data_IF_425288610329
#
_entry.id   IF_425288610329
#
_cell.length_a   1.000
_cell.length_b   1.000
_cell.length_c   1.000
_cell.angle_alpha   90.00
_cell.angle_beta   90.00
_cell.angle_gamma   90.00
#
_symmetry.space_group_name_H-M   'P 1'
#
loop_
_entity.id
_entity.type
_entity.pdbx_description
1 polymer ?
#
# COMPACT_ATOMS: atom_id res chain seq x y z
N UNK A 1 -40.39 -2.04 0.59
CA UNK A 1 -38.54 -2.27 0.44
C UNK A 1 -38.32 -2.76 -1.05
N UNK A 2 -37.99 -1.90 -2.12
CA UNK A 2 -37.53 -3.63 -3.28
C UNK A 2 -36.60 -4.30 -2.14
N UNK A 3 -36.81 -5.13 -2.92
CA UNK A 3 -36.14 -6.31 -2.30
C UNK A 3 -34.08 -6.61 -2.62
N UNK A 4 -33.42 -6.42 -2.29
CA UNK A 4 -32.10 -6.23 -2.01
C UNK A 4 -31.69 -7.63 -3.16
N UNK A 5 -31.43 -7.49 -4.58
CA UNK A 5 -30.80 -8.34 -5.43
C UNK A 5 -29.84 -7.89 -5.20
N UNK A 6 -28.56 -9.40 -5.58
CA UNK A 6 -27.05 -9.46 -5.86
C UNK A 6 -27.01 -8.72 -6.76
N UNK A 7 -25.62 -7.64 -6.68
CA UNK A 7 -25.11 -7.10 -8.11
C UNK A 7 -24.62 -8.32 -9.49
N UNK A 8 -24.57 -8.95 -8.65
CA UNK A 8 -24.24 -10.64 -10.16
C UNK A 8 -25.70 -10.54 -10.85
N UNK A 9 -26.55 -10.39 -10.10
CA UNK A 9 -28.61 -10.92 -10.20
C UNK A 9 -29.39 -9.55 -10.70
N UNK A 10 -28.77 -8.30 -10.73
CA UNK A 10 -29.47 -7.60 -11.32
C UNK A 10 -30.25 -7.98 -12.79
N UNK A 11 -31.42 -7.41 -12.97
CA UNK A 11 -32.47 -7.42 -14.11
C UNK A 11 -31.76 -6.72 -15.17
N UNK A 12 -31.60 -6.97 -16.28
CA UNK A 12 -31.38 -5.80 -17.03
C UNK A 12 -32.68 -5.30 -17.82
N UNK A 13 -32.32 -3.88 -18.03
CA UNK A 13 -33.40 -3.15 -18.56
C UNK A 13 -34.27 -2.66 -17.51
N UNK A 14 -34.16 -2.99 -16.25
CA UNK A 14 -35.15 -2.07 -14.93
C UNK A 14 -34.36 -1.14 -14.23
N UNK A 15 -35.31 -0.96 -13.53
CA UNK A 15 -34.96 -0.05 -12.79
C UNK A 15 -35.00 -0.55 -11.48
N UNK A 16 -33.73 -0.39 -10.99
CA UNK A 16 -33.68 -1.08 -9.37
C UNK A 16 -32.87 -0.25 -8.77
N UNK A 17 -32.75 -0.45 -7.59
CA UNK A 17 -32.64 0.53 -5.98
C UNK A 17 -31.40 -0.56 -5.72
N UNK A 18 -30.34 0.32 -5.05
CA UNK A 18 -28.94 -0.16 -4.64
C UNK A 18 -28.81 0.64 -3.48
N UNK A 19 -28.29 -0.14 -2.52
CA UNK A 19 -26.97 0.47 -1.48
C UNK A 19 -25.71 0.44 -1.88
N UNK A 20 -24.96 1.51 -1.70
CA UNK A 20 -23.97 0.71 -2.36
C UNK A 20 -23.17 1.97 -1.91
N UNK A 21 -21.79 1.72 -2.05
CA UNK A 21 -20.32 2.46 -1.29
C UNK A 21 -20.06 3.17 -2.39
N UNK A 22 -19.59 4.33 -2.80
CA UNK A 22 -18.78 4.93 -3.41
C UNK A 22 -17.56 5.81 -3.80
N UNK A 23 -16.40 5.06 -4.50
CA UNK A 23 -15.09 5.18 -3.34
C UNK A 23 -14.52 6.70 -4.28
N UNK A 24 -14.54 6.74 -5.38
CA UNK A 24 -14.12 7.74 -6.56
C UNK A 24 -15.21 8.13 -8.00
N UNK A 25 -14.65 9.34 -8.30
CA UNK A 25 -16.02 9.84 -9.50
C UNK A 25 -14.77 10.38 -10.22
N UNK A 26 -15.04 10.54 -11.63
CA UNK A 26 -14.12 11.01 -12.89
C UNK A 26 -15.16 11.36 -13.91
N UNK A 27 -14.93 13.12 -14.10
CA UNK A 27 -15.78 13.13 -15.30
C UNK A 27 -14.61 13.10 -16.45
N UNK A 28 -15.86 12.49 -17.31
CA UNK A 28 -16.12 11.79 -18.62
C UNK A 28 -16.88 12.98 -19.65
N UNK A 29 -16.61 12.75 -20.65
CA UNK A 29 -17.47 13.02 -22.30
C UNK A 29 -17.64 11.95 -23.19
N UNK A 30 -18.79 11.69 -23.67
CA UNK A 30 -19.35 10.85 -24.80
C UNK A 30 -18.46 11.26 -26.10
N UNK A 31 -18.60 10.84 -26.97
CA UNK A 31 -17.91 11.17 -28.44
C UNK A 31 -18.65 12.23 -29.14
N UNK A 32 -20.13 12.70 -28.51
CA UNK A 32 -21.06 13.39 -28.97
C UNK A 32 -20.64 14.52 -28.04
N UNK A 33 -19.66 14.68 -26.96
CA UNK A 33 -19.09 15.56 -26.44
C UNK A 33 -20.12 15.79 -24.98
N UNK A 34 -21.61 15.10 -24.52
CA UNK A 34 -22.25 15.18 -23.75
C UNK A 34 -21.92 14.76 -22.39
N UNK A 35 -21.16 15.64 -21.35
CA UNK A 35 -20.77 15.17 -20.16
C UNK A 35 -21.27 14.23 -18.93
N UNK A 36 -20.84 13.02 -18.48
CA UNK A 36 -21.01 12.65 -17.17
C UNK A 36 -20.09 12.13 -16.46
N UNK A 37 -20.44 11.78 -15.13
CA UNK A 37 -19.45 11.24 -14.44
C UNK A 37 -19.68 9.66 -14.36
N UNK A 38 -18.47 8.56 -14.69
CA UNK A 38 -18.26 7.42 -13.86
C UNK A 38 -17.76 7.52 -12.57
N UNK A 39 -18.65 6.49 -11.87
CA UNK A 39 -18.03 6.18 -10.79
C UNK A 39 -18.41 4.39 -10.57
N UNK A 40 -17.72 4.03 -9.46
CA UNK A 40 -17.58 2.38 -9.05
C UNK A 40 -18.63 2.69 -8.12
N UNK A 41 -19.82 2.08 -7.59
CA UNK A 41 -20.78 1.19 -6.46
C UNK A 41 -20.42 -0.47 -6.04
N UNK A 42 -20.17 -0.06 -4.76
CA UNK A 42 -19.52 -1.27 -4.01
C UNK A 42 -20.83 -1.84 -3.18
N UNK A 43 -20.89 -2.95 -3.08
CA UNK A 43 -21.71 -3.55 -1.58
C UNK A 43 -21.75 -4.72 -1.08
N UNK A 44 -21.89 -5.50 -0.38
CA UNK A 44 -21.36 -6.61 0.10
C UNK A 44 -21.79 -7.93 -0.64
N UNK A 45 -22.71 -7.65 -1.91
CA UNK A 45 -22.74 -9.10 -3.05
C UNK A 45 -22.14 -8.68 -4.13
N UNK A 46 -21.30 -6.94 -4.08
CA UNK A 46 -20.19 -6.66 -5.56
C UNK A 46 -19.87 -5.30 -5.93
N UNK A 47 -19.19 -5.47 -7.15
CA UNK A 47 -19.12 -4.57 -7.21
C UNK A 47 -19.88 -3.49 -8.64
N UNK A 48 -19.88 -2.33 -8.90
CA UNK A 48 -20.99 -2.23 -10.57
C UNK A 48 -20.24 -0.73 -10.78
N UNK A 49 -19.96 -0.73 -12.08
CA UNK A 49 -19.90 0.41 -12.74
C UNK A 49 -21.53 1.29 -12.62
N UNK A 50 -20.86 2.99 -12.47
CA UNK A 50 -21.97 3.47 -12.16
C UNK A 50 -21.80 4.76 -12.93
N UNK A 51 -23.03 5.61 -13.80
CA UNK A 51 -22.67 6.45 -14.66
C UNK A 51 -24.19 7.35 -14.06
N UNK A 52 -23.37 8.78 -13.93
CA UNK A 52 -24.13 9.50 -13.47
C UNK A 52 -24.04 11.01 -14.58
N UNK A 53 -25.28 10.88 -15.19
CA UNK A 53 -25.65 12.29 -16.31
C UNK A 53 -25.47 13.81 -15.67
N UNK A 54 -24.51 14.93 -16.20
CA UNK A 54 -24.61 16.09 -15.66
C UNK A 54 -25.97 16.96 -15.02
N UNK A 55 -26.79 16.48 -15.94
CA UNK A 55 -28.20 16.95 -15.06
C UNK A 55 -28.56 16.28 -14.44
N UNK A 56 -28.49 15.22 -13.59
CA UNK A 56 -28.77 14.09 -12.67
C UNK A 56 -28.21 14.97 -11.72
N UNK A 57 -26.66 15.22 -11.70
CA UNK A 57 -25.82 16.03 -10.60
C UNK A 57 -26.78 17.43 -10.28
N UNK A 58 -26.67 17.83 -11.29
CA UNK A 58 -27.00 19.37 -11.34
C UNK A 58 -28.66 19.90 -10.87
N UNK A 59 -29.16 18.80 -10.63
CA UNK A 59 -30.86 18.58 -10.37
C UNK A 59 -30.77 18.41 -8.06
N UNK A 60 -29.29 17.24 -8.24
CA UNK A 60 -28.82 16.75 -7.10
C UNK A 60 -27.66 17.68 -6.18
N UNK A 61 -27.69 17.16 -4.92
CA UNK A 61 -26.61 17.66 -4.41
C UNK A 61 -25.47 16.94 -4.74
N UNK A 62 -24.29 17.59 -4.26
CA UNK A 62 -22.42 17.24 -5.09
C UNK A 62 -22.29 15.70 -4.25
N UNK A 63 -22.08 14.54 -5.04
CA UNK A 63 -21.97 13.16 -4.72
C UNK A 63 -20.50 13.32 -4.49
N UNK A 64 -19.96 12.18 -3.33
CA UNK A 64 -18.30 12.30 -2.74
C UNK A 64 -18.37 10.88 -2.21
N UNK A 65 -17.55 10.56 -2.27
CA UNK A 65 -17.37 9.13 -1.66
C UNK A 65 -17.81 9.30 -0.36
N UNK A 66 -18.88 8.14 -0.27
CA UNK A 66 -19.64 7.69 0.80
C UNK A 66 -20.61 6.57 0.46
N UNK A 67 -21.71 6.38 1.56
CA UNK A 67 -22.85 5.49 1.21
C UNK A 67 -24.00 6.31 0.50
N UNK A 68 -24.07 5.42 -0.53
CA UNK A 68 -25.23 5.77 -0.94
C UNK A 68 -26.94 5.01 -1.53
N UNK A 69 -27.75 5.37 -1.42
CA UNK A 69 -28.98 4.77 -2.26
C UNK A 69 -29.31 5.48 -3.53
N UNK A 70 -28.88 4.32 -4.56
CA UNK A 70 -29.12 4.75 -5.83
C UNK A 70 -30.32 4.17 -6.79
N UNK A 71 -30.93 4.77 -7.84
CA UNK A 71 -32.09 4.50 -8.35
C UNK A 71 -31.48 5.10 -10.03
N UNK A 72 -31.41 3.60 -10.71
CA UNK A 72 -31.37 3.61 -11.87
C UNK A 72 -31.57 2.23 -13.09
N UNK A 73 -30.97 2.48 -14.19
CA UNK A 73 -31.59 1.30 -14.95
C UNK A 73 -30.18 0.47 -15.11
N UNK A 74 -30.00 -0.75 -15.49
CA UNK A 74 -29.15 -1.37 -15.59
C UNK A 74 -28.87 -1.08 -17.27
N UNK A 75 -27.88 -1.04 -17.80
CA UNK A 75 -27.59 -0.91 -19.34
C UNK A 75 -26.36 -1.49 -19.23
N UNK A 76 -25.78 -2.15 -20.71
CA UNK A 76 -24.62 -2.68 -20.93
C UNK A 76 -23.81 -1.74 -21.91
N UNK A 77 -22.57 -1.25 -21.69
CA UNK A 77 -21.60 -0.67 -22.06
C UNK A 77 -19.99 -1.54 -22.74
N UNK A 78 -20.17 -1.38 -24.09
CA UNK A 78 -18.80 -2.61 -24.14
C UNK A 78 -19.22 -3.82 -23.21
N UNK A 79 -20.28 -4.61 -23.63
CA UNK A 79 -20.45 -6.04 -23.12
C UNK A 79 -19.92 -5.67 -21.33
N UNK A 80 -19.96 -5.07 -21.02
CA UNK A 80 -20.25 -4.49 -19.14
C UNK A 80 -21.09 -4.19 -18.79
N UNK A 81 -22.47 -4.83 -17.67
CA UNK A 81 -23.01 -4.05 -17.00
C UNK A 81 -22.69 -2.55 -16.51
N UNK A 82 -23.45 -1.57 -16.46
CA UNK A 82 -23.43 -0.14 -15.93
C UNK A 82 -24.89 0.34 -15.53
N UNK A 83 -24.74 0.83 -14.61
CA UNK A 83 -25.88 1.40 -14.01
C UNK A 83 -25.73 2.61 -14.34
N UNK A 84 -27.06 2.78 -15.14
CA UNK A 84 -27.61 4.67 -15.37
C UNK A 84 -28.20 5.32 -14.06
N UNK A 85 -27.61 6.14 -13.41
CA UNK A 85 -28.32 6.48 -12.42
C UNK A 85 -29.32 7.87 -12.34
N UNK A 86 -30.44 8.04 -11.81
CA UNK A 86 -31.28 8.58 -12.20
C UNK A 86 -32.11 9.45 -11.21
N UNK A 87 -32.08 8.72 -9.96
CA UNK A 87 -31.83 9.42 -8.52
C UNK A 87 -30.83 8.88 -7.75
N UNK A 88 -30.59 10.04 -6.62
CA UNK A 88 -29.57 9.20 -5.65
C UNK A 88 -29.50 10.08 -4.24
N UNK A 89 -29.25 9.40 -2.82
CA UNK A 89 -29.33 9.97 -1.84
C UNK A 89 -28.50 9.46 -1.30
N UNK A 90 -28.00 10.65 0.11
CA UNK A 90 -27.09 9.68 1.23
C UNK A 90 -27.92 8.65 1.96
N UNK A 91 -27.09 7.77 2.35
CA UNK A 91 -27.98 6.82 3.23
C UNK A 91 -26.49 6.69 4.41
N UNK A 92 -27.24 6.43 5.51
CA UNK A 92 -26.60 6.17 6.91
C UNK A 92 -26.02 4.54 7.00
N UNK A 93 -25.20 3.97 7.71
CA UNK A 93 -24.18 3.06 8.48
C UNK A 93 -25.90 1.79 8.39
N UNK A 94 -26.92 2.27 9.50
CA UNK A 94 -27.92 2.02 10.09
C UNK A 94 -28.79 1.58 8.41
N UNK A 95 -28.96 2.76 7.55
CA UNK A 95 -29.78 1.91 6.76
C UNK A 95 -29.01 1.23 5.55
N UNK A 96 -27.51 1.14 5.52
CA UNK A 96 -26.78 0.16 4.81
C UNK A 96 -27.16 -1.19 5.47
N UNK A 97 -26.79 -1.77 6.94
CA UNK A 97 -27.38 -2.44 7.39
C UNK A 97 -28.93 -3.63 7.72
N UNK A 98 -29.75 -2.59 7.38
CA UNK A 98 -30.93 -2.68 7.51
C UNK A 98 -31.10 -3.54 5.84
N UNK A 99 -31.17 -2.82 4.68
CA UNK A 99 -30.91 -3.52 3.41
C UNK A 99 -30.15 -4.75 3.07
N UNK A 100 -28.59 -4.68 3.31
CA UNK A 100 -27.63 -5.57 3.02
C UNK A 100 -27.33 -6.13 4.17
N UNK A 101 -28.24 -6.15 5.10
CA UNK A 101 -27.69 -7.09 6.29
C UNK A 101 -26.28 -8.02 6.52
N UNK A 102 -25.64 -6.70 6.13
CA UNK A 102 -23.98 -6.87 6.01
C UNK A 102 -23.57 -5.71 7.08
N UNK A 103 -22.50 -5.08 7.24
CA UNK A 103 -21.93 -4.07 7.40
C UNK A 103 -21.01 -3.59 6.62
N UNK A 104 -20.98 -2.36 6.22
CA UNK A 104 -20.38 -1.69 5.36
C UNK A 104 -19.01 -1.97 5.34
N UNK A 105 -18.37 -2.25 4.43
CA UNK A 105 -17.14 -2.83 4.04
C UNK A 105 -16.38 -1.09 3.38
N UNK A 106 -15.57 -0.05 4.03
CA UNK A 106 -14.76 0.75 3.94
C UNK A 106 -13.53 1.07 3.61
N UNK A 107 -12.76 1.55 2.56
CA UNK A 107 -11.74 1.54 1.68
C UNK A 107 -10.91 1.71 2.97
N UNK A 108 -9.75 0.76 3.12
CA UNK A 108 -8.56 0.93 3.85
C UNK A 108 -6.85 0.92 3.55
N UNK A 109 -6.48 1.73 4.40
CA UNK A 109 -5.05 2.03 4.09
C UNK A 109 -4.25 0.96 5.12
N UNK A 110 -3.36 0.15 4.17
CA UNK A 110 -2.53 -0.37 4.49
C UNK A 110 -1.06 0.16 4.83
N UNK A 111 -0.60 0.86 5.82
CA UNK A 111 0.53 1.60 5.89
C UNK A 111 1.69 0.74 6.12
N UNK A 112 3.17 0.54 5.33
CA UNK A 112 3.48 -0.69 5.69
C UNK A 112 5.12 -0.38 5.30
N UNK A 113 6.11 -0.94 5.95
CA UNK A 113 7.49 -1.44 5.87
C UNK A 113 8.09 -2.51 6.18
N UNK A 114 9.26 -2.71 6.12
CA UNK A 114 10.10 -3.95 6.56
C UNK A 114 11.45 -3.57 6.77
N UNK A 115 12.15 -4.49 8.10
CA UNK A 115 13.53 -4.45 7.98
C UNK A 115 14.18 -5.61 7.70
N UNK A 116 14.69 -5.50 7.33
CA UNK A 116 15.94 -6.62 6.79
C UNK A 116 17.23 -6.36 7.23
N UNK A 117 18.18 -7.98 7.35
CA UNK A 117 18.96 -8.58 8.03
C UNK A 117 19.82 -9.33 7.05
N UNK A 118 21.51 -8.88 6.53
CA UNK A 118 21.96 -9.69 5.87
C UNK A 118 21.80 -11.08 6.16
N UNK A 119 22.15 -12.15 5.43
CA UNK A 119 22.21 -13.70 5.11
C UNK A 119 23.84 -13.42 5.74
N UNK A 120 23.95 -14.95 6.83
CA UNK A 120 25.27 -15.43 6.92
C UNK A 120 26.38 -15.64 6.23
N UNK A 121 25.41 -16.54 5.09
CA UNK A 121 26.58 -16.94 4.42
C UNK A 121 26.86 -16.76 2.71
N UNK A 122 26.02 -14.75 2.81
CA UNK A 122 26.73 -13.54 2.56
C UNK A 122 27.66 -13.62 2.20
N UNK A 123 28.50 -13.59 3.71
CA UNK A 123 29.61 -13.21 3.38
C UNK A 123 31.11 -13.74 2.91
N UNK A 124 30.64 -14.85 2.31
CA UNK A 124 31.66 -15.89 1.81
C UNK A 124 31.70 -15.24 0.26
N UNK A 125 30.40 -14.77 0.03
CA UNK A 125 30.79 -14.07 -1.47
C UNK A 125 31.31 -12.50 -1.67
N UNK A 126 31.34 -11.89 -0.77
CA UNK A 126 31.63 -10.53 -0.69
C UNK A 126 33.31 -10.24 -1.11
N UNK A 127 34.03 -11.18 -0.43
CA UNK A 127 35.42 -11.06 -1.01
C UNK A 127 35.96 -11.03 -2.86
N UNK A 128 35.09 -12.63 -3.13
CA UNK A 128 35.40 -12.77 -4.19
C UNK A 128 34.66 -12.09 -5.32
N UNK A 129 33.45 -11.35 -4.74
CA UNK A 129 32.86 -10.58 -5.79
C UNK A 129 33.50 -8.94 -5.73
N UNK A 130 34.13 -8.80 -5.38
CA UNK A 130 35.03 -7.26 -5.19
C UNK A 130 36.22 -7.71 -5.85
N UNK A 131 36.92 -8.36 -5.50
CA UNK A 131 38.07 -8.81 -6.71
C UNK A 131 37.69 -8.92 -8.23
N UNK A 132 36.63 -9.99 -8.13
CA UNK A 132 36.22 -9.92 -9.78
C UNK A 132 35.49 -8.65 -10.00
N UNK A 133 35.19 -7.53 -9.39
CA UNK A 133 34.35 -6.30 -9.25
C UNK A 133 35.67 -5.24 -9.73
N UNK A 134 36.50 -5.31 -8.86
CA UNK A 134 37.51 -4.51 -9.49
C UNK A 134 38.64 -5.22 -10.84
N UNK A 135 39.20 -6.87 -10.87
CA UNK A 135 39.73 -6.87 -11.99
C UNK A 135 38.71 -6.65 -13.38
N UNK A 136 37.51 -6.88 -13.31
CA UNK A 136 36.67 -6.11 -14.54
C UNK A 136 36.27 -4.76 -14.51
N UNK A 137 36.89 -3.98 -14.04
CA UNK A 137 36.67 -2.07 -14.15
C UNK A 137 35.22 -1.72 -13.59
N UNK A 138 34.65 -2.90 -12.69
CA UNK A 138 33.12 -2.38 -12.76
C UNK A 138 32.99 -1.91 -11.64
N UNK A 139 33.78 -1.57 -10.20
CA UNK A 139 34.08 -1.15 -9.58
C UNK A 139 34.28 0.82 -9.54
N UNK A 140 33.46 1.32 -9.14
CA UNK A 140 33.67 2.66 -8.64
C UNK A 140 35.10 2.88 -8.02
N UNK A 141 35.62 4.22 -8.62
CA UNK A 141 36.68 5.06 -8.31
C UNK A 141 36.66 5.22 -6.52
N UNK A 142 35.86 5.57 -6.31
CA UNK A 142 35.56 6.05 -4.60
C UNK A 142 35.41 4.61 -3.91
N UNK A 143 35.06 3.46 -4.51
CA UNK A 143 35.10 2.08 -3.81
C UNK A 143 36.24 1.04 -4.21
N UNK A 144 36.95 1.58 -5.21
CA UNK A 144 38.07 0.79 -5.13
C UNK A 144 39.48 1.97 -4.19
N UNK A 145 39.33 2.77 -3.89
CA UNK A 145 40.28 3.32 -2.89
C UNK A 145 39.65 3.02 -1.64
N UNK A 146 38.61 2.81 -1.12
CA UNK A 146 37.95 2.46 0.03
C UNK A 146 38.65 0.50 0.21
N UNK A 147 38.46 0.28 -1.12
CA UNK A 147 38.87 -1.26 -0.86
C UNK A 147 40.70 -1.40 -0.80
N UNK A 148 41.36 -0.85 -1.62
CA UNK A 148 43.01 -0.45 -1.39
C UNK A 148 43.94 -0.31 -0.36
N UNK A 149 42.65 0.77 0.43
CA UNK A 149 42.99 1.06 2.29
C UNK A 149 42.73 -0.05 2.84
N UNK A 150 41.71 -0.58 2.52
CA UNK A 150 41.42 -1.72 4.09
C UNK A 150 40.27 -2.95 3.37
N UNK A 151 40.75 -3.44 2.94
CA UNK A 151 39.89 -4.90 2.01
C UNK A 151 39.41 -5.42 3.12
N UNK A 152 39.18 -5.62 4.44
CA UNK A 152 38.29 -6.29 5.27
C UNK A 152 37.61 -5.52 5.65
N UNK A 153 37.61 -3.70 5.83
CA UNK A 153 36.67 -2.80 6.29
C UNK A 153 36.09 -2.87 4.87
N UNK A 154 36.22 -3.06 4.06
CA UNK A 154 35.08 -2.94 2.44
C UNK A 154 34.07 -3.65 2.43
N UNK A 155 34.88 -5.22 2.85
CA UNK A 155 34.38 -6.31 2.67
C UNK A 155 33.48 -6.24 3.98
N UNK A 156 33.67 -5.82 5.53
CA UNK A 156 32.30 -5.67 5.73
C UNK A 156 31.19 -4.98 5.84
N UNK A 157 31.57 -3.74 5.21
CA UNK A 157 30.64 -2.58 4.27
C UNK A 157 29.68 -3.58 3.90
N UNK A 158 30.19 -4.21 2.68
CA UNK A 158 30.15 -4.77 1.80
C UNK A 158 28.39 -5.48 2.15
N UNK A 159 28.77 -6.75 3.27
CA UNK A 159 28.31 -7.22 3.52
C UNK A 159 26.88 -6.68 4.20
N UNK A 160 27.07 -5.43 5.33
CA UNK A 160 26.32 -4.99 6.17
C UNK A 160 25.51 -4.39 4.75
N UNK A 161 25.58 -3.86 3.51
CA UNK A 161 24.82 -3.27 2.10
C UNK A 161 23.85 -4.78 2.02
N UNK A 162 24.47 -5.62 2.02
CA UNK A 162 23.70 -7.28 1.62
C UNK A 162 21.96 -7.33 2.36
N UNK A 163 21.74 -6.33 3.49
CA UNK A 163 20.21 -6.04 3.96
C UNK A 163 19.66 -5.45 2.77
N UNK A 164 20.33 -4.79 1.87
CA UNK A 164 19.22 -3.90 0.88
C UNK A 164 18.94 -4.31 -0.45
N UNK A 165 18.87 -5.86 -0.43
CA UNK A 165 19.56 -6.79 -1.28
C UNK A 165 18.26 -8.14 -1.15
N UNK A 166 16.97 -8.51 -1.79
CA UNK A 166 16.63 -9.73 -1.36
C UNK A 166 17.99 -11.05 -1.99
N UNK A 167 18.78 -10.85 -2.53
CA UNK A 167 19.26 -12.49 -3.04
C UNK A 167 20.67 -13.11 -1.77
N UNK A 168 21.01 -11.44 -1.23
CA UNK A 168 22.03 -11.45 0.04
C UNK A 168 21.32 -11.10 1.47
N UNK A 169 20.09 -10.64 1.47
CA UNK A 169 19.57 -10.28 2.47
C UNK A 169 18.17 -10.75 2.88
N UNK A 170 17.71 -10.89 3.96
CA UNK A 170 16.22 -11.61 4.47
C UNK A 170 15.28 -10.81 5.11
N UNK A 171 14.41 -10.73 5.21
CA UNK A 171 13.10 -9.91 5.85
C UNK A 171 13.57 -10.13 7.12
N UNK A 172 13.57 -9.72 8.59
CA UNK A 172 13.04 -9.80 9.87
C UNK A 172 11.83 -9.83 10.30
N UNK A 173 11.39 -8.06 9.95
CA UNK A 173 10.36 -8.28 9.90
C UNK A 173 9.24 -7.10 9.32
N UNK A 174 8.13 -7.42 8.91
CA UNK A 174 7.05 -6.71 8.58
C UNK A 174 5.91 -5.38 9.62
N UNK A 175 5.90 -4.34 9.37
CA UNK A 175 5.20 -4.11 10.06
C UNK A 175 4.07 -3.45 9.57
N UNK A 176 2.58 -3.10 10.11
CA UNK A 176 1.49 -2.81 9.34
C UNK A 176 0.76 -2.15 9.72
N UNK A 177 0.30 -0.31 9.60
CA UNK A 177 -0.34 0.23 10.30
C UNK A 177 -1.96 0.06 9.58
N UNK A 178 -3.13 -0.35 9.70
CA UNK A 178 -4.35 -0.33 9.42
C UNK A 178 -5.41 0.77 9.25
N UNK A 179 -5.65 1.49 8.73
CA UNK A 179 -6.36 2.35 8.94
C UNK A 179 -7.40 3.24 7.92
N UNK A 180 -8.34 3.89 8.05
CA UNK A 180 -9.01 4.70 7.13
C UNK A 180 -7.93 5.04 5.91
N UNK A 181 -8.24 4.99 4.70
CA UNK A 181 -7.68 5.72 3.63
C UNK A 181 -7.99 7.59 4.29
N UNK A 182 -6.87 8.05 3.50
CA UNK A 182 -6.72 9.55 3.79
C UNK A 182 -7.86 10.43 3.28
N UNK A 183 -8.37 11.32 3.85
CA UNK A 183 -9.22 11.92 2.73
C UNK A 183 -11.20 11.25 2.83
N UNK A 184 -11.04 10.26 3.35
CA UNK A 184 -12.40 9.35 3.19
C UNK A 184 -12.16 8.85 4.97
N UNK A 185 -13.13 10.17 5.46
CA UNK A 185 -13.99 10.31 6.95
C UNK A 185 -15.36 9.04 7.01
N UNK A 186 -15.49 8.03 7.09
CA UNK A 186 -17.14 7.69 7.17
C UNK A 186 -17.79 7.20 8.80
N UNK A 187 -16.74 7.15 9.74
CA UNK A 187 -16.74 7.03 10.99
C UNK A 187 -16.62 5.19 10.85
N UNK A 188 -16.25 4.95 12.74
CA UNK A 188 -16.21 3.38 12.24
C UNK A 188 -15.18 2.58 12.17
N UNK A 189 -14.61 3.12 11.37
CA UNK A 189 -13.02 2.26 10.94
C UNK A 189 -11.97 2.51 12.19
N UNK A 190 -11.53 1.50 12.94
CA UNK A 190 -10.76 0.85 13.68
C UNK A 190 -9.24 1.17 13.28
N UNK A 191 -8.34 1.74 13.56
CA UNK A 191 -6.76 1.74 13.40
C UNK A 191 -6.12 0.11 14.21
N UNK A 192 -5.58 -0.64 13.65
CA UNK A 192 -4.69 -1.41 14.09
C UNK A 192 -3.40 -1.43 13.69
N UNK A 193 -2.29 -2.12 14.64
CA UNK A 193 -1.23 -2.40 13.76
C UNK A 193 -0.70 -4.15 14.11
N UNK A 194 -0.31 -4.02 13.45
CA UNK A 194 0.40 -5.81 13.54
C UNK A 194 2.02 -5.74 13.36
N UNK A 195 3.05 -6.75 13.01
CA UNK A 195 4.33 -6.81 13.02
C UNK A 195 4.05 -8.40 13.24
N UNK A 196 4.99 -8.81 11.73
CA UNK A 196 4.90 -10.33 11.46
C UNK A 196 6.40 -10.35 11.20
N UNK A 197 7.20 -11.41 11.95
CA UNK A 197 8.52 -11.91 11.89
C UNK A 197 9.25 -11.66 13.63
N UNK A 198 8.48 -10.51 14.32
CA UNK A 198 9.27 -10.25 15.32
C UNK A 198 7.87 -10.59 16.22
N UNK A 199 7.43 -11.59 17.04
CA UNK A 199 6.01 -11.77 18.26
C UNK A 199 6.23 -11.15 19.80
N UNK A 200 5.14 -10.73 19.81
CA UNK A 200 4.45 -9.91 20.82
C UNK A 200 5.36 -10.25 22.08
N UNK A 201 5.91 -10.98 22.26
CA UNK A 201 6.64 -12.05 23.05
C UNK A 201 8.61 -11.87 23.20
N UNK A 202 8.66 -10.52 21.81
CA UNK A 202 9.91 -10.16 21.38
C UNK A 202 10.83 -11.25 21.05
N UNK A 203 10.14 -12.78 20.41
CA UNK A 203 10.59 -13.46 19.75
C UNK A 203 10.84 -13.39 18.03
N UNK A 204 11.86 -13.88 17.02
CA UNK A 204 12.35 -14.04 16.18
C UNK A 204 10.80 -15.28 15.47
N UNK A 205 10.08 -15.04 14.84
CA UNK A 205 9.87 -15.75 13.96
C UNK A 205 10.35 -16.05 12.58
N UNK A 206 10.10 -17.06 12.31
CA UNK A 206 10.71 -17.51 10.82
C UNK A 206 10.53 -16.85 9.91
N UNK A 207 10.90 -16.28 8.47
CA UNK A 207 10.93 -15.28 7.73
C UNK A 207 10.20 -16.29 7.04
N UNK A 208 10.00 -17.53 6.34
CA UNK A 208 9.28 -18.20 5.50
C UNK A 208 7.80 -18.24 6.24
N UNK A 209 7.72 -18.88 7.30
CA UNK A 209 6.23 -18.40 8.36
C UNK A 209 5.79 -17.11 8.34
N UNK A 210 6.60 -16.11 8.59
CA UNK A 210 6.09 -15.20 8.38
C UNK A 210 5.46 -14.11 7.17
N UNK A 211 6.19 -14.33 6.33
CA UNK A 211 5.60 -14.30 4.93
C UNK A 211 4.36 -14.98 4.59
N UNK A 212 3.75 -16.09 4.81
CA UNK A 212 2.86 -16.79 4.92
C UNK A 212 1.84 -16.01 5.75
N UNK A 213 2.27 -16.09 6.76
CA UNK A 213 1.04 -15.23 7.89
C UNK A 213 0.92 -13.53 7.30
N UNK A 214 1.89 -13.01 6.50
CA UNK A 214 1.55 -11.60 5.93
C UNK A 214 0.57 -11.82 4.81
N UNK A 215 1.00 -12.66 3.87
CA UNK A 215 -0.20 -13.07 2.84
C UNK A 215 -1.27 -13.44 3.04
N UNK A 216 -1.65 -14.41 4.12
CA UNK A 216 -2.66 -14.72 4.70
C UNK A 216 -3.68 -13.16 5.18
N UNK A 217 -3.06 -12.51 5.73
CA UNK A 217 -3.69 -11.36 6.46
C UNK A 217 -3.81 -10.34 5.63
N UNK A 218 -3.22 -10.32 4.07
CA UNK A 218 -3.51 -9.34 2.65
C UNK A 218 -4.63 -10.14 1.76
N UNK A 219 -5.13 -11.23 2.38
CA UNK A 219 -5.68 -11.87 1.09
C UNK A 219 -6.82 -11.56 0.91
N UNK A 220 -7.59 -10.89 1.31
CA UNK A 220 -8.88 -9.88 1.02
C UNK A 220 -8.61 -8.40 0.59
N UNK A 221 -7.32 -7.67 0.31
CA UNK A 221 -6.91 -6.99 -0.37
C UNK A 221 -6.97 -6.60 -1.54
N UNK A 222 -7.90 -5.48 -2.04
CA UNK A 222 -8.25 -5.29 -3.23
C UNK A 222 -7.73 -4.11 -3.72
N UNK A 223 -6.46 -4.13 -4.94
CA UNK A 223 -6.17 -2.37 -5.53
C UNK A 223 -7.01 -1.68 -5.73
N UNK A 224 -8.54 -2.33 -6.24
CA UNK A 224 -9.54 -1.07 -6.99
C UNK A 224 -10.44 -0.38 -5.69
N UNK A 225 -9.88 -1.03 -4.33
CA UNK A 225 -10.67 -0.28 -2.98
C UNK A 225 -9.78 0.27 -1.96
N UNK A 226 -8.58 -0.97 -1.84
CA UNK A 226 -7.63 -0.38 -0.58
C UNK A 226 -6.29 0.40 -1.21
N UNK A 227 -5.92 1.02 -0.39
CA UNK A 227 -4.24 0.92 -0.84
C UNK A 227 -3.17 0.72 -0.08
N UNK A 228 -2.30 0.21 -0.25
CA UNK A 228 -0.80 0.36 0.20
C UNK A 228 -0.32 1.62 0.17
N UNK A 229 0.21 2.20 1.30
CA UNK A 229 1.00 2.99 1.80
C UNK A 229 2.29 2.63 2.12
N UNK A 230 3.38 3.49 1.78
CA UNK A 230 4.97 3.16 2.37
C UNK A 230 6.02 4.31 1.73
N UNK A 231 7.01 4.06 1.94
CA UNK A 231 8.36 5.12 1.35
C UNK A 231 8.88 4.51 0.80
N UNK A 232 9.65 4.53 -0.21
CA UNK A 232 9.84 3.72 -1.57
C UNK A 232 9.69 2.45 -1.53
N UNK A 233 8.52 2.03 -0.82
CA UNK A 233 7.43 0.77 -0.77
C UNK A 233 7.56 0.23 -2.50
N UNK A 234 7.76 0.64 -3.49
CA UNK A 234 7.40 0.43 -5.08
C UNK A 234 8.77 -0.12 -5.35
N UNK A 235 9.87 0.44 -4.77
CA UNK A 235 11.49 0.25 -5.31
C UNK A 235 12.02 -0.78 -4.52
N UNK A 236 11.79 -0.85 -3.42
CA UNK A 236 12.13 -1.60 -2.16
C UNK A 236 11.28 -3.00 -1.42
N UNK A 237 10.28 -2.42 -0.37
CA UNK A 237 9.18 -3.20 0.01
C UNK A 237 9.16 -4.56 -1.00
N UNK A 238 7.58 -4.33 -1.44
CA UNK A 238 7.18 -4.77 -2.15
C UNK A 238 8.16 -5.61 -2.58
N UNK A 239 9.08 -4.92 -3.65
CA UNK A 239 9.84 -6.20 -4.63
C UNK A 239 10.21 -7.26 -3.44
N UNK A 240 11.06 -6.70 -2.52
CA UNK A 240 11.86 -7.64 -1.52
C UNK A 240 10.71 -8.85 -0.78
N UNK A 241 9.52 -8.24 -0.82
CA UNK A 241 9.29 -9.56 -0.01
C UNK A 241 8.59 -10.31 -1.21
N UNK A 242 8.01 -10.05 -2.64
CA UNK A 242 7.61 -10.87 -3.35
C UNK A 242 8.88 -11.97 -3.93
N UNK A 243 10.11 -11.41 -4.25
CA UNK A 243 11.59 -11.96 -4.13
C UNK A 243 11.81 -12.67 -3.23
N UNK A 244 11.71 -12.47 -1.87
CA UNK A 244 11.87 -13.49 -0.59
C UNK A 244 10.83 -15.03 -0.94
N UNK A 245 9.65 -14.60 -1.39
CA UNK A 245 8.85 -15.16 -1.15
C UNK A 245 9.29 -16.57 -2.31
N UNK A 246 9.51 -16.23 -3.71
CA UNK A 246 10.51 -16.88 -4.42
C UNK A 246 11.14 -17.81 -3.58
N UNK A 247 12.53 -17.19 -3.00
CA UNK A 247 13.83 -17.87 -2.14
C UNK A 247 12.77 -18.70 -1.47
N UNK A 248 11.74 -18.84 -0.79
CA UNK A 248 11.09 -19.76 -0.29
C UNK A 248 10.20 -20.75 -0.53
N UNK A 249 9.90 -20.59 -1.68
CA UNK A 249 8.83 -21.72 -2.50
C UNK A 249 7.46 -20.66 -1.90
N UNK A 250 7.15 -19.56 -1.56
CA UNK A 250 6.00 -19.42 -0.96
C UNK A 250 4.83 -19.34 -2.19
N UNK A 251 3.89 -20.31 -2.67
CA UNK A 251 2.86 -20.06 -3.87
C UNK A 251 1.97 -18.75 -3.91
N UNK A 252 2.44 -17.60 -4.29
CA UNK A 252 1.72 -16.38 -4.28
C UNK A 252 1.70 -15.93 -5.39
N UNK A 253 0.11 -15.52 -6.09
CA UNK A 253 0.16 -14.33 -7.50
C UNK A 253 0.33 -12.71 -6.22
N UNK A 254 0.76 -12.17 -6.67
CA UNK A 254 1.50 -10.66 -6.49
C UNK A 254 -0.32 -9.92 -6.39
N UNK A 255 -0.72 -9.15 -5.46
CA UNK A 255 -1.91 -8.54 -5.15
C UNK A 255 -2.10 -7.02 -5.87
N UNK A 256 -0.60 -7.02 -6.08
CA UNK A 256 -0.41 -5.65 -6.88
C UNK A 256 0.49 -5.55 -8.15
N UNK A 257 0.18 -5.06 -9.27
CA UNK A 257 1.36 -4.92 -10.78
C UNK A 257 1.99 -4.16 -10.51
N UNK A 258 3.63 -4.61 -9.87
CA UNK A 258 4.49 -3.69 -10.09
C UNK A 258 5.79 -3.66 -11.14
N UNK A 259 5.18 -3.72 -12.24
CA UNK A 259 5.67 -4.03 -13.87
C UNK A 259 4.84 -2.68 -14.32
N UNK A 260 3.80 -1.96 -13.19
CA UNK A 260 2.99 -0.40 -13.57
C UNK A 260 4.47 0.52 -13.17
N UNK A 261 4.13 1.69 -13.81
CA UNK A 261 5.61 2.85 -13.26
C UNK A 261 4.18 3.53 -11.64
N UNK A 262 2.83 3.56 -11.88
CA UNK A 262 2.24 3.45 -11.03
C UNK A 262 1.63 2.13 -10.72
N UNK A 263 1.92 1.69 -9.75
CA UNK A 263 0.98 0.34 -9.49
C UNK A 263 -0.29 0.90 -9.02
N UNK A 264 -1.66 0.11 -9.10
CA UNK A 264 -2.94 0.25 -8.83
C UNK A 264 -3.15 -0.28 -7.55
N UNK A 265 -3.44 0.94 -6.47
CA UNK A 265 -3.82 0.60 -5.20
C UNK A 265 -2.53 0.54 -4.54
N UNK A 266 -1.41 1.70 -5.13
CA UNK A 266 -0.07 2.07 -4.07
C UNK A 266 0.05 3.15 -4.29
N UNK A 267 0.29 3.79 -3.34
CA UNK A 267 0.95 4.93 -2.38
C UNK A 267 2.12 4.95 -1.70
N UNK A 268 3.26 5.58 -2.98
CA UNK A 268 4.64 5.51 -2.64
C UNK A 268 4.81 7.14 -2.25
N UNK A 269 5.00 7.70 -0.82
CA UNK A 269 5.05 8.86 -0.17
C UNK A 269 6.47 9.75 -0.25
N UNK A 270 7.56 8.57 -0.95
CA UNK A 270 8.67 9.48 -1.86
C UNK A 270 8.65 9.84 -3.10
N UNK A 271 7.93 9.14 -3.39
CA UNK A 271 7.27 9.62 -5.23
C UNK A 271 6.31 10.63 -4.99
N UNK A 272 5.32 10.43 -4.01
CA UNK A 272 4.57 11.69 -3.74
C UNK A 272 5.27 13.18 -3.39
N UNK A 273 6.06 13.03 -2.99
CA UNK A 273 7.20 14.02 -2.71
C UNK A 273 8.16 14.48 -3.66
N UNK A 274 8.36 13.49 -4.80
CA UNK A 274 9.20 13.90 -5.90
C UNK A 274 8.59 15.19 -6.91
N UNK A 275 7.22 15.36 -6.77
CA UNK A 275 5.83 15.98 -7.54
C UNK A 275 6.39 16.03 -9.10
N UNK A 276 7.27 15.06 -9.81
CA UNK A 276 8.28 14.69 -10.86
C UNK A 276 9.17 15.27 -10.76
N UNK A 277 10.18 15.37 -9.99
CA UNK A 277 12.10 15.32 -10.03
C UNK A 277 12.29 14.01 -9.26
N UNK A 278 12.22 12.59 -10.32
CA UNK A 278 13.02 11.68 -9.73
C UNK A 278 14.37 11.81 -9.89
N UNK A 279 15.05 12.62 -9.79
CA UNK A 279 16.55 12.39 -10.00
C UNK A 279 16.63 12.43 -8.11
N UNK A 280 16.01 13.10 -7.12
CA UNK A 280 16.32 12.99 -5.58
C UNK A 280 15.91 11.80 -5.22
N UNK A 281 16.48 10.98 -4.34
CA UNK A 281 16.06 10.32 -3.56
C UNK A 281 15.73 11.15 -2.38
N UNK A 282 14.66 11.32 -1.46
CA UNK A 282 14.81 12.02 -0.11
C UNK A 282 14.25 10.99 0.94
N UNK A 283 14.87 11.09 2.07
CA UNK A 283 14.55 9.89 3.51
C UNK A 283 12.88 10.30 4.04
N UNK A 284 12.10 9.43 4.34
CA UNK A 284 11.38 9.30 5.32
C UNK A 284 11.32 10.74 6.47
N UNK A 285 12.35 10.91 7.11
CA UNK A 285 13.04 11.22 8.25
C UNK A 285 13.07 12.84 7.26
N UNK A 286 13.57 13.64 6.03
CA UNK A 286 13.94 14.49 6.06
C UNK A 286 12.37 15.02 5.13
N UNK A 287 11.71 14.04 5.16
CA UNK A 287 9.91 14.50 4.58
C UNK A 287 9.31 14.79 5.98
N UNK A 288 9.22 13.93 6.71
CA UNK A 288 8.58 14.10 8.18
C UNK A 288 9.27 15.47 8.61
N UNK A 289 10.49 15.69 9.14
CA UNK A 289 10.70 17.09 9.52
C UNK A 289 10.56 18.47 8.58
N UNK A 290 10.50 18.48 7.31
CA UNK A 290 9.76 19.40 6.57
C UNK A 290 8.78 19.79 6.72
N UNK A 291 7.81 18.94 6.72
CA UNK A 291 6.36 18.71 7.24
C UNK A 291 5.66 19.20 8.72
N UNK A 292 7.10 19.21 9.62
CA UNK A 292 6.36 18.87 10.94
C UNK A 292 6.33 17.85 11.68
N UNK A 293 6.70 16.63 11.15
CA UNK A 293 6.10 15.40 11.49
C UNK A 293 7.29 14.96 12.52
N UNK A 294 6.87 14.51 14.00
CA UNK A 294 7.88 14.12 14.65
C UNK A 294 8.49 13.01 14.00
N UNK A 295 9.75 12.85 14.06
CA UNK A 295 10.72 11.71 13.23
C UNK A 295 10.72 10.17 13.99
N UNK A 296 10.29 9.05 12.86
CA UNK A 296 10.84 8.08 13.08
C UNK A 296 11.92 7.64 13.92
N UNK A 297 12.87 8.31 13.95
CA UNK A 297 14.42 8.38 14.82
C UNK A 297 14.24 8.62 15.95
N UNK A 298 14.31 8.06 16.25
CA UNK A 298 14.82 8.36 18.13
C UNK A 298 16.53 8.48 18.13
N UNK A 299 16.73 9.18 18.99
CA UNK A 299 18.75 9.35 19.34
C UNK A 299 18.74 7.74 19.64
N UNK A 300 18.12 6.54 19.81
CA UNK A 300 18.05 5.57 20.32
C UNK A 300 18.25 4.39 19.28
N UNK A 301 17.49 4.73 18.46
CA UNK A 301 17.28 3.45 17.06
C UNK A 301 16.95 4.55 15.79
N UNK A 302 18.09 4.32 15.25
CA UNK A 302 18.19 4.72 13.72
C UNK A 302 18.70 3.42 12.47
N UNK A 303 17.75 3.37 11.31
CA UNK A 303 17.80 2.35 10.59
C UNK A 303 19.42 1.55 10.22
N UNK A 304 20.18 2.00 10.60
CA UNK A 304 21.83 1.75 9.72
C UNK A 304 22.12 0.90 11.45
N UNK A 305 21.26 0.97 12.21
CA UNK A 305 21.64 -0.47 14.24
C UNK A 305 20.91 -1.36 13.79
N UNK A 306 20.28 -1.54 12.62
CA UNK A 306 19.34 -2.75 13.01
C UNK A 306 20.10 -4.04 13.14
N UNK A 307 21.07 -3.90 11.98
CA UNK A 307 22.03 -5.26 12.51
C UNK A 307 22.76 -5.25 13.80
N UNK A 308 22.84 -4.01 14.69
CA UNK A 308 24.00 -3.90 15.85
C UNK A 308 22.63 -3.96 16.68
N UNK A 309 21.85 -3.68 16.94
CA UNK A 309 20.22 -4.43 17.97
C UNK A 309 20.32 -5.80 18.19
N UNK A 310 20.23 -6.48 16.61
CA UNK A 310 20.24 -7.35 16.79
C UNK A 310 20.83 -8.31 17.17
N UNK A 311 22.33 -8.05 17.18
CA UNK A 311 23.70 -8.80 17.41
C UNK A 311 22.95 -8.42 18.82
N UNK A 312 22.81 -7.14 19.15
CA UNK A 312 22.41 -7.53 20.64
C UNK A 312 20.96 -8.03 21.12
N UNK A 313 20.56 -8.73 20.50
CA UNK A 313 19.20 -9.36 21.07
C UNK A 313 18.13 -8.28 21.05
N UNK A 314 18.13 -6.99 20.93
CA UNK A 314 17.28 -6.14 21.15
C UNK A 314 15.56 -5.75 20.22
N UNK A 315 15.10 -7.33 19.86
CA UNK A 315 14.25 -7.59 19.09
C UNK A 315 12.95 -6.63 18.71
N UNK A 316 12.92 -6.35 20.57
CA UNK A 316 11.52 -5.52 20.97
C UNK A 316 11.91 -4.24 20.45
N UNK A 317 13.33 -3.80 20.27
CA UNK A 317 13.19 -2.50 20.07
C UNK A 317 13.23 -2.22 18.67
N UNK A 318 13.57 -3.17 17.87
CA UNK A 318 13.51 -3.10 16.33
C UNK A 318 12.08 -3.22 15.57
N UNK A 319 11.05 -4.39 16.41
CA UNK A 319 9.58 -4.39 16.14
C UNK A 319 9.13 -2.82 16.75
N UNK A 320 9.21 -1.95 17.42
CA UNK A 320 9.06 -0.94 18.21
C UNK A 320 9.63 0.49 17.07
N UNK A 321 10.82 0.19 16.43
CA UNK A 321 10.98 0.85 15.68
C UNK A 321 10.72 0.92 14.15
N UNK A 322 9.72 -0.22 13.66
CA UNK A 322 9.69 -0.30 12.45
C UNK A 322 8.17 -0.33 12.75
N UNK A 323 7.24 -0.31 13.59
CA UNK A 323 6.35 0.16 13.87
C UNK A 323 6.14 1.60 13.99
N UNK A 324 7.00 2.49 14.32
CA UNK A 324 7.28 3.72 14.19
C UNK A 324 7.33 4.53 12.88
N UNK A 325 8.20 4.10 11.98
CA UNK A 325 7.73 4.23 10.68
C UNK A 325 6.98 4.13 9.54
N UNK A 326 5.89 2.96 9.88
CA UNK A 326 4.67 3.10 9.17
C UNK A 326 4.08 4.35 9.76
N UNK A 327 3.69 4.52 11.51
CA UNK A 327 3.20 5.34 11.85
C UNK A 327 3.70 6.85 11.37
N UNK A 328 4.40 7.07 11.05
CA UNK A 328 5.37 8.24 10.68
C UNK A 328 4.97 8.32 9.08
N UNK A 329 5.14 7.11 8.51
CA UNK A 329 4.88 7.01 6.56
C UNK A 329 3.02 7.88 6.75
N UNK A 330 2.37 7.23 7.71
CA UNK A 330 1.04 7.01 7.58
C UNK A 330 0.74 8.64 8.05
N UNK A 331 1.28 9.72 8.80
CA UNK A 331 1.32 10.95 9.06
C UNK A 331 1.46 11.74 7.47
N UNK A 332 2.73 11.31 6.97
CA UNK A 332 3.11 11.64 5.80
C UNK A 332 2.20 11.88 4.54
N UNK A 333 1.80 10.37 4.15
CA UNK A 333 0.52 10.20 3.78
C UNK A 333 -0.37 11.21 3.96
N UNK A 334 -0.98 11.54 5.02
CA UNK A 334 -2.26 12.44 5.09
C UNK A 334 -1.61 13.69 4.95
N UNK A 335 -1.16 14.05 5.24
CA UNK A 335 -0.62 15.45 4.98
C UNK A 335 -0.56 15.48 2.98
N UNK A 336 -0.03 14.15 2.62
CA UNK A 336 0.03 14.75 1.52
C UNK A 336 -1.14 14.42 0.90
N UNK A 337 -2.15 13.49 1.25
CA UNK A 337 -3.44 13.86 0.73
C UNK A 337 -4.59 15.29 1.49
N UNK A 338 -4.19 15.56 2.34
CA UNK A 338 -4.72 16.88 2.55
C UNK A 338 -4.51 18.01 1.30
N UNK A 339 -3.11 17.89 1.74
CA UNK A 339 -2.82 19.26 1.03
C UNK A 339 -3.00 19.17 -0.66
N UNK A 340 -3.11 17.93 -1.49
CA UNK A 340 -3.03 17.52 -2.73
C UNK A 340 -4.41 16.91 -3.62
N UNK A 341 -5.56 16.65 -1.97
CA UNK A 341 -6.46 16.14 -2.59
C UNK A 341 -6.10 14.44 -2.80
N UNK A 342 -7.30 13.41 -3.06
CA UNK A 342 -6.71 12.38 -3.91
C UNK A 342 -6.65 11.93 -4.96
#
# INVERSE_FOLDING_TARGET
MRENIPIPDLPQNEDVWLVVFVTHMRQRRTQQGKSFWDAIGRNSTGTLSLKFWTEVLDAQKELKPGLWGITGRIESFQDRPQLVVTEYRPVTIDEYREHQSADPRFPRAFTLDIETLTLPDFRERVGPQLERSLRLGQMRLEQQQRYLEDIAAEEERCYQLGSLSATSGRILSIAVHIGPQAGLDFGGLMTAERVFGIGEDGNEIDERRSLVEFLKFMSDFDPEFDELVGHNIIAFDLPFIFQRCLVHCVPVRPFINLTEYNPRGVFDTMRGWWLGDKARRVSLDDIAWALGIESSKTEEVEGSKVFDLYQAGKLEKIREYNLNDVRVTRKVYERMIECFGR
#
